data_IF_844657967870
#
_entry.id   IF_844657967870
#
_cell.length_a   1.000
_cell.length_b   1.000
_cell.length_c   1.000
_cell.angle_alpha   90.00
_cell.angle_beta   90.00
_cell.angle_gamma   90.00
#
_symmetry.space_group_name_H-M   'P 1'
#
loop_
_entity.id
_entity.type
_entity.pdbx_description
1 polymer ?
#
# COMPACT_ATOMS: atom_id res chain seq x y z
N UNK A 1 15.14 -29.28 -6.91
CA UNK A 1 13.84 -30.03 -6.29
C UNK A 1 13.10 -28.54 -5.96
N UNK A 2 12.49 -28.20 -6.39
CA UNK A 2 12.46 -26.66 -5.99
C UNK A 2 10.48 -26.86 -5.84
N UNK A 3 10.24 -27.35 -4.81
CA UNK A 3 8.57 -27.12 -4.56
C UNK A 3 8.61 -25.70 -3.89
N UNK A 4 8.75 -25.13 -5.12
CA UNK A 4 7.86 -23.49 -4.65
C UNK A 4 6.12 -23.44 -4.65
N UNK A 5 5.60 -24.22 -3.26
CA UNK A 5 4.69 -24.10 -3.12
C UNK A 5 3.75 -22.94 -2.88
N UNK A 6 2.94 -23.04 -3.92
CA UNK A 6 1.54 -21.60 -4.47
C UNK A 6 0.62 -21.62 -3.17
N UNK A 7 0.61 -22.47 -2.07
CA UNK A 7 -0.36 -22.77 -0.93
C UNK A 7 -0.25 -21.71 -0.01
N UNK A 8 -0.71 -20.79 -0.37
CA UNK A 8 -1.64 -19.32 0.61
C UNK A 8 -2.16 -18.21 0.27
N UNK A 9 -2.14 -17.87 -0.97
CA UNK A 9 -2.63 -16.74 -1.64
C UNK A 9 -4.02 -16.46 -0.49
N UNK A 10 -4.73 -17.98 -0.49
CA UNK A 10 -6.08 -18.13 0.64
C UNK A 10 -6.04 -17.92 1.97
N UNK A 11 -4.79 -17.92 2.35
CA UNK A 11 -4.97 -17.82 4.00
C UNK A 11 -4.56 -16.59 4.31
N UNK A 12 -3.69 -15.72 3.52
CA UNK A 12 -3.32 -14.66 4.16
C UNK A 12 -4.56 -14.03 4.20
N UNK A 13 -5.49 -14.20 4.16
CA UNK A 13 -6.92 -13.31 3.85
C UNK A 13 -6.74 -12.59 5.85
N UNK A 14 -6.74 -13.88 6.23
CA UNK A 14 -6.99 -13.67 8.06
C UNK A 14 -5.63 -13.41 8.62
N UNK A 15 -4.66 -12.54 8.38
CA UNK A 15 -3.70 -11.59 9.20
C UNK A 15 -4.44 -10.58 9.30
N UNK A 16 -4.14 -9.82 10.92
CA UNK A 16 -4.61 -8.85 11.68
C UNK A 16 -3.86 -7.99 10.74
N UNK A 17 -4.38 -6.57 10.36
CA UNK A 17 -3.23 -5.60 9.78
C UNK A 17 -2.62 -4.67 10.72
N UNK A 18 -3.03 -4.74 11.79
CA UNK A 18 -2.45 -3.70 13.30
C UNK A 18 -1.27 -4.46 13.94
N UNK A 19 -1.41 -5.69 14.37
CA UNK A 19 -0.75 -6.57 15.38
C UNK A 19 0.02 -7.57 14.24
N UNK A 20 -0.66 -7.78 13.11
CA UNK A 20 -0.16 -9.10 12.21
C UNK A 20 -0.46 -10.46 12.94
N UNK A 21 -1.32 -10.92 13.81
CA UNK A 21 -1.76 -11.68 13.69
C UNK A 21 -2.54 -12.55 12.55
N UNK A 22 -1.97 -13.97 12.76
CA UNK A 22 -2.57 -14.63 11.98
C UNK A 22 -4.20 -15.41 11.85
N UNK A 23 -4.77 -15.37 13.24
CA UNK A 23 -5.97 -15.22 13.96
C UNK A 23 -6.58 -14.64 13.92
N UNK A 24 -7.38 -14.21 12.70
CA UNK A 24 -8.26 -13.30 12.90
C UNK A 24 -9.90 -14.53 12.93
N UNK A 25 -10.64 -14.22 13.69
CA UNK A 25 -11.83 -15.57 13.47
C UNK A 25 -13.17 -14.49 13.16
N UNK A 26 -13.39 -15.14 12.21
CA UNK A 26 -14.84 -14.87 11.76
C UNK A 26 -16.49 -14.59 12.85
N UNK A 27 -16.60 -13.42 12.83
CA UNK A 27 -18.06 -13.15 13.88
C UNK A 27 -19.07 -12.54 12.73
N UNK A 28 -20.28 -13.16 12.33
CA UNK A 28 -20.90 -12.96 11.62
C UNK A 28 -20.68 -12.53 10.30
N UNK A 29 -20.47 -11.13 9.64
CA UNK A 29 -19.86 -10.52 9.02
C UNK A 29 -19.18 -9.74 8.91
N UNK A 30 -18.23 -9.85 9.44
CA UNK A 30 -16.66 -9.52 10.64
C UNK A 30 -15.94 -10.30 10.53
N UNK A 31 -14.57 -9.53 10.74
CA UNK A 31 -13.42 -10.59 10.86
C UNK A 31 -12.93 -9.78 12.37
N UNK A 32 -12.77 -10.22 13.36
CA UNK A 32 -12.06 -10.14 14.79
C UNK A 32 -10.58 -10.58 15.31
N UNK A 33 -9.67 -9.98 15.34
CA UNK A 33 -8.38 -10.21 16.21
C UNK A 33 -8.73 -10.41 17.59
N UNK A 34 -7.88 -11.47 18.31
CA UNK A 34 -8.57 -11.95 19.23
C UNK A 34 -6.99 -11.60 20.29
N UNK A 35 -6.00 -10.88 19.46
CA UNK A 35 -4.89 -10.21 20.38
C UNK A 35 -5.13 -8.29 20.27
N UNK A 36 -5.45 -8.08 19.32
CA UNK A 36 -5.69 -6.15 19.08
C UNK A 36 -6.74 -5.41 19.59
N UNK A 37 -8.04 -7.42 19.44
CA UNK A 37 -9.69 -6.54 19.53
C UNK A 37 -10.02 -5.86 18.00
N UNK A 38 -9.30 -5.66 17.18
CA UNK A 38 -9.67 -5.09 15.63
C UNK A 38 -11.02 -6.22 15.31
N UNK A 39 -11.91 -5.33 14.76
CA UNK A 39 -13.10 -5.51 13.98
C UNK A 39 -13.19 -5.55 12.84
N UNK A 40 -13.30 -5.94 11.67
CA UNK A 40 -13.01 -5.33 10.32
C UNK A 40 -13.92 -6.04 9.43
N UNK A 41 -14.66 -5.67 8.61
CA UNK A 41 -15.52 -6.44 7.60
C UNK A 41 -14.76 -7.13 6.51
N UNK A 42 -14.50 -7.66 5.80
CA UNK A 42 -13.73 -8.48 5.01
C UNK A 42 -13.35 -7.73 3.50
N UNK A 43 -13.43 -6.31 3.42
CA UNK A 43 -13.62 -5.85 1.75
C UNK A 43 -12.54 -4.70 2.69
N UNK A 44 -12.92 -4.44 3.81
CA UNK A 44 -11.86 -3.66 4.60
C UNK A 44 -10.88 -3.75 4.80
N UNK A 45 -10.40 -4.76 5.04
CA UNK A 45 -9.13 -5.91 5.19
C UNK A 45 -8.51 -5.83 3.78
N UNK A 46 -9.32 -6.00 2.56
CA UNK A 46 -8.90 -6.51 1.58
C UNK A 46 -8.17 -4.50 1.25
N UNK A 47 -9.14 -3.41 1.30
CA UNK A 47 -9.04 -2.36 0.84
C UNK A 47 -7.16 -2.19 1.69
N UNK A 48 -7.38 -2.53 3.09
CA UNK A 48 -5.94 -2.35 3.88
C UNK A 48 -5.06 -2.92 3.38
N UNK A 49 -4.77 -3.71 2.98
CA UNK A 49 -3.91 -4.98 1.88
C UNK A 49 -3.28 -4.17 0.91
N UNK A 50 -4.52 -3.72 0.26
CA UNK A 50 -4.21 -3.06 -1.20
C UNK A 50 -3.42 -1.66 -0.93
N UNK A 51 -3.66 -0.55 0.17
CA UNK A 51 -3.06 0.60 -0.18
C UNK A 51 -1.49 -0.15 1.22
N UNK A 52 -1.25 -0.84 1.83
CA UNK A 52 -0.20 -1.37 1.81
C UNK A 52 0.57 -1.73 1.33
N UNK A 53 0.17 -2.39 0.18
CA UNK A 53 1.29 -3.21 -0.90
C UNK A 53 1.69 -1.76 -1.61
N UNK A 54 0.38 -0.90 -1.84
CA UNK A 54 0.97 0.51 -2.61
C UNK A 54 1.74 1.40 -1.91
N UNK A 55 1.73 1.58 -0.77
CA UNK A 55 2.74 1.95 0.03
C UNK A 55 4.35 1.12 0.22
N UNK A 56 4.25 0.31 0.00
CA UNK A 56 5.39 -0.45 -0.08
C UNK A 56 6.40 -0.26 -1.57
N UNK A 57 5.77 -0.55 -2.64
CA UNK A 57 5.80 -0.53 -3.84
C UNK A 57 6.23 1.28 -3.56
N UNK A 58 5.56 2.27 -3.51
CA UNK A 58 5.96 4.00 -3.71
C UNK A 58 7.18 4.31 -2.90
N UNK A 59 7.40 3.47 -1.59
CA UNK A 59 8.73 3.42 -1.38
C UNK A 59 9.88 2.32 -1.87
N UNK A 60 9.69 1.36 -2.38
CA UNK A 60 10.72 0.49 -3.39
C UNK A 60 11.06 1.65 -4.91
N UNK A 61 10.56 2.35 -5.18
CA UNK A 61 10.40 2.92 -6.53
C UNK A 61 11.26 4.28 -6.31
N UNK A 62 11.15 4.72 -4.99
CA UNK A 62 11.93 5.86 -4.74
C UNK A 62 13.37 5.62 -5.33
N UNK A 63 13.77 5.23 -6.31
CA UNK A 63 15.34 5.60 -6.78
C UNK A 63 15.48 7.25 -7.31
N UNK A 64 16.25 7.41 -6.29
CA UNK A 64 17.12 8.98 -5.73
C UNK A 64 17.21 9.99 -7.09
N UNK A 65 17.46 9.01 -8.13
CA UNK A 65 17.30 9.83 -9.83
C UNK A 65 16.10 10.19 -9.78
N UNK A 66 15.36 9.28 -10.27
CA UNK A 66 14.06 9.73 -10.58
C UNK A 66 13.28 10.70 -9.41
N UNK A 67 13.38 10.91 -8.29
CA UNK A 67 13.11 11.52 -7.27
C UNK A 67 13.32 13.30 -7.01
N UNK A 68 14.63 13.23 -7.67
CA UNK A 68 15.45 13.92 -8.00
C UNK A 68 14.85 15.10 -9.41
N UNK A 69 14.82 14.68 -10.21
CA UNK A 69 14.59 14.68 -11.40
C UNK A 69 12.87 14.90 -11.42
N UNK A 70 11.88 14.12 -10.44
CA UNK A 70 10.40 15.06 -10.43
C UNK A 70 10.66 16.36 -9.61
N UNK A 71 11.23 16.14 -8.76
CA UNK A 71 12.03 17.96 -7.60
C UNK A 71 12.25 18.79 -9.19
N UNK A 72 12.81 18.10 -9.96
CA UNK A 72 13.52 19.18 -10.73
C UNK A 72 12.37 19.89 -11.54
N UNK A 73 11.51 19.07 -12.04
CA UNK A 73 9.96 19.18 -12.91
C UNK A 73 9.45 20.20 -12.27
N UNK A 74 9.00 20.01 -11.03
CA UNK A 74 8.30 20.29 -10.41
C UNK A 74 8.48 22.35 -10.36
N UNK A 75 10.07 22.57 -9.89
CA UNK A 75 11.06 23.56 -10.06
C UNK A 75 10.47 24.20 -10.80
N UNK A 76 10.79 23.45 -11.81
CA UNK A 76 10.75 24.69 -13.19
C UNK A 76 9.15 24.57 -13.78
N UNK A 77 8.07 23.80 -13.46
CA UNK A 77 6.62 24.01 -13.75
C UNK A 77 6.39 25.45 -13.13
N UNK A 78 6.98 25.23 -11.36
CA UNK A 78 6.60 26.31 -10.76
C UNK A 78 7.18 28.16 -11.28
N UNK A 79 8.38 27.59 -11.35
CA UNK A 79 9.39 29.01 -12.08
C UNK A 79 8.16 29.80 -13.51
N UNK A 80 8.03 28.34 -14.24
CA UNK A 80 7.42 29.22 -15.58
C UNK A 80 5.88 29.55 -15.04
N UNK A 81 4.94 29.31 -14.29
CA UNK A 81 3.81 29.58 -13.77
C UNK A 81 4.18 31.12 -13.11
N UNK A 82 5.33 31.36 -12.59
CA UNK A 82 5.52 32.74 -11.50
C UNK A 82 5.94 33.34 -12.76
N UNK A 83 6.47 32.84 -13.36
CA UNK A 83 7.34 34.03 -14.84
C UNK A 83 6.25 34.46 -15.86
N UNK A 84 4.69 33.49 -16.07
CA UNK A 84 3.80 33.94 -16.98
C UNK A 84 3.86 33.51 -17.76
N UNK A 85 5.07 32.26 -18.37
CA UNK A 85 5.90 30.98 -19.63
C UNK A 85 4.69 30.29 -19.31
N UNK A 86 4.11 30.18 -20.96
CA UNK A 86 3.15 29.09 -20.98
C UNK A 86 3.96 27.83 -21.09
N UNK A 87 3.21 26.78 -19.89
CA UNK A 87 3.90 25.45 -20.09
C UNK A 87 3.68 24.82 -21.46
N UNK A 88 4.93 24.09 -21.61
CA UNK A 88 5.11 23.41 -23.07
C UNK A 88 4.85 21.93 -22.30
N UNK A 89 3.88 20.99 -22.32
CA UNK A 89 3.49 20.32 -21.82
C UNK A 89 4.72 19.01 -22.59
#
# INVERSE_FOLDING_TARGET
MDNFKNDNIYSNIMRCPDCSSPDMRKHGAFYTCPVCGLSAKPWDLEKARIRARKELDDLEDEDPELAAERKRRQRIRYRNWYEGRQSVD
#
